data_IF_728194280542
#
_entry.id   IF_728194280542
#
_cell.length_a   1.000
_cell.length_b   1.000
_cell.length_c   1.000
_cell.angle_alpha   90.00
_cell.angle_beta   90.00
_cell.angle_gamma   90.00
#
_symmetry.space_group_name_H-M   'P 1'
#
loop_
_entity.id
_entity.type
_entity.pdbx_description
1 polymer ?
#
# COMPACT_ATOMS: atom_id res chain seq x y z
N UNK A 1 -48.87 -65.51 19.78
CA UNK A 1 -47.35 -65.68 19.55
C UNK A 1 -47.26 -64.64 18.82
N UNK A 2 -46.25 -63.72 19.91
CA UNK A 2 -45.52 -62.53 18.74
C UNK A 2 -44.94 -62.04 17.44
N UNK A 3 -45.60 -61.06 17.89
CA UNK A 3 -45.65 -59.45 18.10
C UNK A 3 -43.77 -58.87 18.61
N UNK A 4 -42.94 -59.08 17.69
CA UNK A 4 -41.77 -58.09 17.66
C UNK A 4 -41.09 -58.23 16.13
N UNK A 5 -41.81 -57.15 15.40
CA UNK A 5 -40.72 -56.50 14.23
C UNK A 5 -41.23 -54.76 14.12
N UNK A 6 -41.36 -54.04 14.87
CA UNK A 6 -41.35 -52.43 14.76
C UNK A 6 -41.09 -51.13 16.27
N UNK A 7 -39.91 -51.45 16.17
CA UNK A 7 -39.00 -50.82 17.14
C UNK A 7 -37.71 -51.04 16.97
N UNK A 8 -36.71 -49.80 15.93
CA UNK A 8 -35.29 -49.55 16.58
C UNK A 8 -35.04 -49.50 14.89
N UNK A 9 -35.18 -47.86 14.82
CA UNK A 9 -34.13 -46.93 13.72
C UNK A 9 -34.68 -45.72 13.57
N UNK A 10 -34.73 -44.77 14.39
CA UNK A 10 -34.75 -43.52 14.50
C UNK A 10 -35.24 -43.03 16.10
N UNK A 11 -34.22 -42.37 17.11
CA UNK A 11 -33.77 -41.16 16.26
C UNK A 11 -32.64 -40.67 16.79
N UNK A 12 -31.57 -40.59 16.33
CA UNK A 12 -30.05 -40.03 16.67
C UNK A 12 -29.55 -39.03 15.57
N UNK A 13 -30.42 -38.86 14.57
CA UNK A 13 -30.09 -37.28 14.05
C UNK A 13 -30.39 -36.02 13.95
N UNK A 14 -30.41 -35.57 15.53
CA UNK A 14 -30.75 -34.11 15.40
C UNK A 14 -30.38 -33.05 15.83
N UNK A 15 -29.15 -33.47 17.15
CA UNK A 15 -28.69 -32.15 18.14
C UNK A 15 -27.46 -32.21 17.48
N UNK A 16 -26.69 -33.01 16.76
CA UNK A 16 -25.14 -32.27 16.50
C UNK A 16 -25.34 -32.05 15.07
N UNK A 17 -26.03 -32.19 14.20
CA UNK A 17 -26.04 -31.37 12.78
C UNK A 17 -26.54 -29.58 12.82
N UNK A 18 -27.95 -29.61 13.77
CA UNK A 18 -27.76 -28.63 13.90
C UNK A 18 -27.35 -27.13 14.70
N UNK A 19 -26.22 -27.84 15.23
CA UNK A 19 -25.40 -26.71 15.68
C UNK A 19 -24.05 -26.53 14.80
N UNK A 20 -23.38 -27.80 14.26
CA UNK A 20 -22.78 -27.14 13.27
C UNK A 20 -23.46 -26.48 12.02
N UNK A 21 -24.63 -26.58 11.61
CA UNK A 21 -25.69 -25.86 10.61
C UNK A 21 -25.50 -24.42 11.64
N UNK A 22 -26.14 -24.43 12.08
CA UNK A 22 -25.97 -23.00 13.18
C UNK A 22 -24.87 -22.28 12.98
N UNK A 23 -23.41 -22.66 13.39
CA UNK A 23 -22.32 -21.55 13.34
C UNK A 23 -22.35 -21.60 11.76
N UNK A 24 -21.95 -22.61 10.73
CA UNK A 24 -21.71 -22.18 9.11
C UNK A 24 -22.71 -21.39 9.00
N UNK A 25 -24.25 -21.48 9.32
CA UNK A 25 -24.94 -20.51 8.41
C UNK A 25 -24.45 -18.78 9.45
N UNK A 26 -23.86 -19.15 11.17
CA UNK A 26 -23.57 -17.58 11.57
C UNK A 26 -22.65 -17.02 10.61
N UNK A 27 -21.49 -17.91 10.20
CA UNK A 27 -20.21 -17.46 10.01
C UNK A 27 -21.19 -17.26 8.55
N UNK A 28 -21.30 -17.65 7.83
CA UNK A 28 -22.04 -17.23 6.18
C UNK A 28 -22.53 -15.46 6.52
N UNK A 29 -23.45 -15.82 7.61
CA UNK A 29 -24.76 -14.33 7.59
C UNK A 29 -23.83 -13.25 7.92
N UNK A 30 -22.65 -13.55 8.69
CA UNK A 30 -21.14 -12.76 9.25
C UNK A 30 -20.69 -12.32 7.89
N UNK A 31 -19.88 -13.10 7.18
CA UNK A 31 -19.86 -12.88 5.93
C UNK A 31 -20.57 -11.92 5.03
N UNK A 32 -21.61 -12.13 4.65
CA UNK A 32 -23.04 -11.56 3.85
C UNK A 32 -23.12 -10.11 4.66
N UNK A 33 -23.16 -10.11 5.45
CA UNK A 33 -23.03 -8.91 6.50
C UNK A 33 -22.24 -7.55 6.52
N UNK A 34 -20.75 -8.22 6.44
CA UNK A 34 -19.38 -7.75 6.03
C UNK A 34 -19.75 -7.14 4.68
N UNK A 35 -19.82 -7.89 3.89
CA UNK A 35 -19.77 -7.96 2.19
C UNK A 35 -21.25 -6.83 2.40
N UNK A 36 -22.05 -7.15 2.14
CA UNK A 36 -23.58 -5.65 1.79
C UNK A 36 -22.99 -3.99 2.55
N UNK A 37 -22.17 -4.25 3.08
CA UNK A 37 -22.01 -2.77 3.89
C UNK A 37 -21.16 -2.15 3.45
N UNK A 38 -20.62 -2.98 2.34
CA UNK A 38 -19.57 -2.29 1.49
C UNK A 38 -20.15 -1.71 0.28
N UNK A 39 -21.35 -2.09 -0.17
CA UNK A 39 -22.16 -2.10 -0.98
C UNK A 39 -23.05 -0.63 -1.23
N UNK A 40 -23.27 -0.10 -0.18
CA UNK A 40 -24.36 1.06 0.31
C UNK A 40 -23.98 2.03 0.99
N UNK A 41 -21.89 2.28 0.66
CA UNK A 41 -21.93 3.89 1.13
C UNK A 41 -21.75 4.47 -0.31
N UNK A 42 -22.18 4.11 -1.46
CA UNK A 42 -21.95 4.94 -3.07
C UNK A 42 -23.36 5.69 -3.04
N UNK A 43 -23.79 6.48 -2.22
CA UNK A 43 -24.92 7.75 -2.91
C UNK A 43 -24.76 8.53 -2.19
N UNK A 44 -24.60 10.06 -2.84
CA UNK A 44 -24.91 11.27 -2.28
C UNK A 44 -24.00 12.04 -1.12
N UNK A 45 -22.90 12.86 -1.92
CA UNK A 45 -22.45 13.78 -0.83
C UNK A 45 -23.15 14.96 -1.11
N UNK A 46 -24.18 15.55 -0.02
CA UNK A 46 -24.91 16.75 0.34
C UNK A 46 -23.64 18.30 0.25
N UNK A 47 -23.90 18.72 -0.99
CA UNK A 47 -23.59 20.49 -1.19
C UNK A 47 -23.97 20.99 -0.21
N UNK A 48 -22.72 22.01 0.61
CA UNK A 48 -23.51 23.14 1.90
C UNK A 48 -22.24 23.91 1.44
N UNK A 49 -22.48 25.66 1.21
CA UNK A 49 -21.73 26.50 0.84
C UNK A 49 -20.76 27.39 1.91
N UNK A 50 -19.54 27.50 1.44
CA UNK A 50 -18.62 28.35 2.34
C UNK A 50 -19.24 29.49 1.93
N UNK A 51 -19.03 30.81 3.36
CA UNK A 51 -19.35 32.17 3.25
C UNK A 51 -18.31 33.01 2.64
N UNK A 52 -18.51 33.94 2.22
CA UNK A 52 -17.53 35.18 2.00
C UNK A 52 -17.30 35.97 2.89
N UNK A 53 -16.05 36.49 2.70
CA UNK A 53 -15.51 37.55 3.27
C UNK A 53 -14.31 38.05 2.37
N UNK A 54 -15.28 39.12 1.77
CA UNK A 54 -14.79 40.46 2.41
C UNK A 54 -13.34 41.42 2.17
N UNK A 55 -13.62 42.11 0.84
CA UNK A 55 -12.67 43.12 0.21
C UNK A 55 -12.41 44.02 1.26
N UNK A 56 -10.94 44.34 1.59
CA UNK A 56 -10.14 45.68 1.67
C UNK A 56 -9.68 46.28 0.66
N UNK A 57 -9.67 46.96 -0.21
CA UNK A 57 -8.36 47.51 -0.87
C UNK A 57 -7.43 48.35 0.02
N UNK A 58 -6.21 48.80 -0.59
CA UNK A 58 -5.33 50.04 0.66
C UNK A 58 -4.63 49.95 -1.07
N UNK A 59 -4.61 51.43 -1.32
CA UNK A 59 -3.77 52.05 -2.55
C UNK A 59 -2.63 52.83 -2.01
N UNK A 60 -1.30 52.34 -2.93
CA UNK A 60 -0.55 53.47 -3.28
C UNK A 60 0.25 54.26 -2.57
N UNK A 61 1.82 54.73 -2.83
CA UNK A 61 2.32 55.16 -3.89
C UNK A 61 3.90 54.70 -3.78
N UNK A 62 4.39 54.95 -5.04
CA UNK A 62 5.32 55.44 -5.36
C UNK A 62 7.07 55.11 -5.31
N UNK A 63 7.32 55.02 -6.17
CA UNK A 63 8.93 55.70 -6.75
C UNK A 63 10.25 55.61 -6.30
N UNK A 64 11.15 55.02 -7.13
CA UNK A 64 12.42 55.41 -7.70
C UNK A 64 12.69 54.89 -8.47
N UNK A 65 13.54 55.62 -9.53
CA UNK A 65 14.37 55.03 -10.78
C UNK A 65 15.18 56.12 -10.98
N UNK A 66 15.91 55.20 -12.00
CA UNK A 66 17.55 55.26 -12.39
C UNK A 66 18.74 55.85 -12.20
N UNK A 67 20.09 56.17 -12.42
CA UNK A 67 20.18 55.38 -13.81
C UNK A 67 21.39 54.58 -14.02
N UNK A 68 21.43 54.02 -14.97
CA UNK A 68 22.82 53.36 -15.75
C UNK A 68 23.73 54.32 -16.10
N UNK A 69 25.21 54.20 -16.77
CA UNK A 69 26.11 54.16 -17.15
C UNK A 69 27.30 53.61 -17.25
N UNK A 70 27.85 53.83 -18.83
CA UNK A 70 28.56 52.36 -18.77
C UNK A 70 30.03 52.39 -19.22
N UNK A 71 30.50 51.77 -19.58
CA UNK A 71 32.43 51.39 -20.00
C UNK A 71 33.51 51.52 -19.00
N UNK A 72 34.21 50.37 -19.82
CA UNK A 72 35.65 50.07 -19.51
C UNK A 72 35.70 48.83 -20.36
N UNK A 73 36.79 48.86 -21.01
CA UNK A 73 36.97 48.16 -22.32
C UNK A 73 37.87 46.44 -21.91
N UNK A 74 37.63 45.54 -22.91
CA UNK A 74 38.95 45.08 -23.41
C UNK A 74 40.37 44.78 -23.08
N UNK A 75 40.79 43.93 -22.34
CA UNK A 75 42.34 43.22 -22.89
C UNK A 75 42.32 41.57 -22.81
N UNK A 76 42.40 40.90 -23.88
CA UNK A 76 42.43 39.36 -24.19
C UNK A 76 43.89 39.16 -23.53
N UNK A 77 43.66 37.96 -22.88
CA UNK A 77 44.68 37.07 -22.62
C UNK A 77 44.66 35.96 -22.70
N UNK A 78 44.69 35.22 -24.22
CA UNK A 78 45.04 33.34 -23.74
C UNK A 78 46.19 32.91 -23.84
N UNK A 79 47.02 31.52 -23.15
CA UNK A 79 45.94 30.56 -23.34
C UNK A 79 46.62 29.55 -22.70
N UNK A 80 46.43 27.62 -22.66
CA UNK A 80 46.55 27.42 -24.02
C UNK A 80 45.76 26.70 -24.38
N UNK A 81 44.72 25.79 -24.93
CA UNK A 81 44.22 24.74 -25.65
C UNK A 81 44.23 23.14 -24.43
N UNK A 82 43.34 22.90 -24.01
CA UNK A 82 42.92 21.76 -23.51
C UNK A 82 43.31 20.56 -24.84
N UNK A 83 44.00 19.50 -24.42
CA UNK A 83 44.32 18.74 -25.22
C UNK A 83 43.09 17.76 -25.12
N UNK A 84 42.53 17.10 -26.39
CA UNK A 84 41.43 16.05 -26.68
C UNK A 84 41.90 14.92 -25.93
N UNK A 85 41.41 14.13 -25.14
CA UNK A 85 41.32 13.29 -24.48
C UNK A 85 40.30 12.46 -24.90
N UNK A 86 40.48 11.34 -25.57
CA UNK A 86 39.93 10.20 -26.32
C UNK A 86 38.78 9.20 -25.37
N UNK A 87 38.07 9.98 -24.39
CA UNK A 87 37.56 9.50 -23.33
C UNK A 87 36.03 9.23 -23.51
N UNK A 88 35.58 10.43 -24.27
CA UNK A 88 33.76 10.97 -24.29
C UNK A 88 32.90 10.54 -24.99
N UNK A 89 33.78 9.17 -26.08
CA UNK A 89 32.67 8.75 -27.27
C UNK A 89 32.23 7.89 -26.35
N UNK A 90 32.53 7.00 -25.07
CA UNK A 90 31.71 5.45 -24.83
C UNK A 90 30.74 6.08 -23.68
N UNK A 91 31.26 7.18 -22.84
CA UNK A 91 30.28 7.82 -21.74
C UNK A 91 29.20 8.36 -22.69
N UNK A 92 29.41 9.13 -23.53
CA UNK A 92 27.84 9.67 -23.97
C UNK A 92 27.17 8.68 -24.99
N UNK A 93 27.81 7.46 -25.28
CA UNK A 93 27.36 6.41 -25.82
C UNK A 93 26.12 5.66 -25.01
N UNK A 94 27.15 4.97 -23.47
CA UNK A 94 26.36 4.47 -22.57
C UNK A 94 24.89 5.61 -22.23
N UNK A 95 25.27 6.88 -22.09
CA UNK A 95 24.51 7.74 -21.48
C UNK A 95 23.27 7.67 -22.35
N UNK A 96 23.37 7.87 -23.69
CA UNK A 96 22.35 7.71 -24.83
C UNK A 96 21.69 6.54 -24.81
N UNK A 97 21.97 5.54 -24.01
CA UNK A 97 21.67 4.05 -24.25
C UNK A 97 21.12 3.91 -22.85
N UNK A 98 21.17 4.59 -22.06
CA UNK A 98 20.45 4.89 -20.45
C UNK A 98 19.38 5.68 -20.33
N UNK A 99 19.43 6.79 -21.56
CA UNK A 99 18.09 7.25 -22.30
C UNK A 99 17.20 6.99 -22.45
N UNK A 100 17.00 5.84 -23.19
CA UNK A 100 16.27 4.99 -23.67
C UNK A 100 15.34 3.90 -22.65
N UNK A 101 15.87 3.72 -21.53
CA UNK A 101 15.58 3.50 -20.37
C UNK A 101 13.71 4.49 -19.80
N UNK A 102 12.77 3.21 -19.90
CA UNK A 102 11.16 3.74 -19.94
C UNK A 102 11.61 4.63 -18.25
N UNK A 103 11.79 4.17 -17.18
CA UNK A 103 12.17 4.70 -16.02
C UNK A 103 12.80 6.13 -15.74
N UNK A 104 14.10 6.18 -16.65
CA UNK A 104 14.85 7.20 -16.63
C UNK A 104 14.02 8.11 -17.31
N UNK A 105 13.09 7.68 -18.38
CA UNK A 105 12.87 9.01 -19.06
C UNK A 105 11.36 8.98 -18.14
N UNK A 106 10.70 8.79 -17.83
CA UNK A 106 9.96 9.28 -16.84
C UNK A 106 10.22 10.02 -15.67
N UNK A 107 11.36 9.50 -14.87
CA UNK A 107 11.84 10.77 -14.45
C UNK A 107 12.56 12.30 -14.56
N UNK A 108 13.47 11.84 -15.94
CA UNK A 108 13.57 13.21 -16.40
C UNK A 108 12.26 14.01 -16.79
N UNK A 109 11.31 13.51 -17.50
CA UNK A 109 10.17 14.51 -17.78
C UNK A 109 9.31 14.70 -16.59
N UNK A 110 9.42 14.08 -15.33
CA UNK A 110 8.24 13.93 -14.26
C UNK A 110 9.27 15.45 -13.33
N UNK A 111 10.64 15.58 -13.23
CA UNK A 111 11.49 16.02 -12.26
C UNK A 111 12.19 17.19 -13.06
N UNK A 112 11.98 17.77 -14.22
CA UNK A 112 12.82 18.05 -15.51
C UNK A 112 14.44 18.02 -14.99
N UNK A 113 14.93 17.22 -14.81
CA UNK A 113 16.55 16.63 -14.19
C UNK A 113 17.09 15.96 -15.69
N UNK A 114 18.26 16.22 -15.71
CA UNK A 114 19.26 16.12 -16.84
C UNK A 114 19.57 14.34 -16.55
N UNK A 115 19.98 13.27 -17.56
CA UNK A 115 19.81 12.16 -18.05
C UNK A 115 20.73 11.66 -16.79
N UNK A 116 22.10 12.25 -16.14
CA UNK A 116 22.96 11.62 -15.44
C UNK A 116 22.09 11.91 -14.13
N UNK A 117 21.50 13.24 -14.01
CA UNK A 117 20.75 12.78 -12.37
C UNK A 117 19.37 12.14 -12.14
N UNK A 118 18.83 11.68 -13.28
CA UNK A 118 17.96 10.39 -13.40
C UNK A 118 18.28 9.11 -13.19
N UNK A 119 19.83 9.07 -13.45
CA UNK A 119 20.19 8.00 -13.90
C UNK A 119 20.47 7.80 -11.89
N UNK A 120 21.36 8.88 -11.26
CA UNK A 120 21.98 8.81 -9.90
C UNK A 120 20.55 8.49 -8.95
N UNK A 121 19.10 9.31 -9.44
CA UNK A 121 18.36 8.77 -8.46
C UNK A 121 17.88 7.52 -9.23
N UNK A 122 17.42 6.60 -10.25
CA UNK A 122 17.36 5.14 -9.72
C UNK A 122 18.06 4.64 -9.25
N UNK A 123 19.19 4.97 -9.54
CA UNK A 123 20.74 3.55 -8.58
C UNK A 123 20.35 3.75 -7.20
N UNK A 124 19.98 5.66 -6.87
CA UNK A 124 20.07 5.37 -5.56
C UNK A 124 18.45 4.82 -5.01
N UNK A 125 17.58 4.95 -5.54
CA UNK A 125 16.24 4.17 -5.50
C UNK A 125 16.71 2.62 -5.32
N UNK A 126 17.24 1.59 -6.31
CA UNK A 126 17.22 0.64 -6.49
C UNK A 126 18.19 0.23 -4.82
N UNK A 127 19.29 1.34 -4.50
CA UNK A 127 20.20 0.48 -3.45
C UNK A 127 19.51 0.58 -2.60
N UNK A 128 18.84 1.39 -1.63
CA UNK A 128 17.66 1.90 -0.82
C UNK A 128 16.54 0.52 -1.02
N UNK A 129 16.68 0.02 -1.44
CA UNK A 129 15.14 -0.77 -2.23
C UNK A 129 16.19 -2.24 -1.68
N UNK A 130 17.65 -2.73 -2.59
CA UNK A 130 17.99 -3.85 -1.99
C UNK A 130 18.83 -3.89 -0.54
N UNK A 131 18.45 -2.53 0.24
CA UNK A 131 18.60 -2.70 1.52
C UNK A 131 17.86 -2.49 2.32
N UNK A 132 16.45 -3.09 2.14
CA UNK A 132 15.23 -3.58 2.51
C UNK A 132 14.67 -1.56 2.96
N UNK A 133 14.85 -1.11 2.70
CA UNK A 133 14.73 0.52 3.82
C UNK A 133 13.46 0.60 3.06
N UNK A 134 12.75 0.33 1.85
CA UNK A 134 11.29 0.48 1.89
C UNK A 134 10.46 -0.36 2.26
N UNK A 135 10.89 -1.48 2.63
CA UNK A 135 10.02 -2.73 3.37
C UNK A 135 10.01 -2.98 5.16
N UNK A 136 10.90 -1.87 5.76
CA UNK A 136 10.55 -1.55 7.15
C UNK A 136 9.01 -1.79 7.67
N UNK A 137 8.64 -2.39 8.67
CA UNK A 137 7.27 -2.15 8.95
C UNK A 137 7.03 -0.76 10.08
N UNK A 138 8.30 -0.80 10.98
CA UNK A 138 7.78 -0.03 11.90
C UNK A 138 9.23 -0.99 13.37
N UNK A 139 10.12 0.51 14.07
CA UNK A 139 11.29 0.11 14.72
C UNK A 139 11.59 0.97 15.27
N UNK A 140 13.29 0.55 15.56
CA UNK A 140 13.45 1.61 15.70
C UNK A 140 15.32 1.62 15.53
N UNK A 141 16.29 2.77 15.18
CA UNK A 141 17.56 2.91 14.96
C UNK A 141 18.32 3.93 15.39
N UNK A 142 19.40 3.45 16.45
CA UNK A 142 19.71 4.29 17.28
C UNK A 142 18.79 5.54 17.83
N UNK A 143 18.99 6.75 17.71
CA UNK A 143 18.04 7.56 18.60
C UNK A 143 16.29 7.64 17.54
N UNK A 144 16.65 7.02 16.80
CA UNK A 144 15.50 7.44 15.44
C UNK A 144 13.95 6.02 15.95
N UNK A 145 13.11 6.28 15.40
CA UNK A 145 12.19 5.77 15.76
C UNK A 145 11.31 5.80 14.44
N UNK A 146 10.81 5.16 13.42
CA UNK A 146 10.36 4.57 12.27
C UNK A 146 9.09 3.41 12.31
N UNK A 147 8.35 4.23 11.05
CA UNK A 147 6.96 3.37 11.00
C UNK A 147 6.83 3.80 9.90
N UNK A 148 6.06 2.70 9.03
CA UNK A 148 5.78 2.59 7.63
C UNK A 148 4.52 3.58 6.83
N UNK A 149 4.10 3.75 6.57
CA UNK A 149 2.78 4.33 5.53
C UNK A 149 2.63 3.18 4.99
N UNK A 150 1.43 3.03 4.89
CA UNK A 150 0.59 2.02 4.44
C UNK A 150 -0.04 2.38 3.69
N UNK A 151 -1.18 1.80 2.21
CA UNK A 151 -1.52 2.07 1.58
C UNK A 151 -2.54 0.75 1.16
N UNK A 152 -3.44 0.49 0.82
CA UNK A 152 -3.96 -0.92 0.69
C UNK A 152 -3.49 -2.19 1.52
N UNK A 153 -3.09 -1.62 2.94
CA UNK A 153 -2.19 -2.31 3.25
C UNK A 153 -0.87 -2.62 3.01
N UNK A 154 -0.27 -2.38 1.97
CA UNK A 154 1.28 -2.55 1.07
C UNK A 154 1.62 -1.24 1.81
N UNK A 155 3.04 -1.85 2.21
CA UNK A 155 4.21 -0.68 2.53
C UNK A 155 4.57 0.10 1.67
N UNK A 156 4.30 1.36 1.72
CA UNK A 156 4.75 2.83 0.76
C UNK A 156 6.12 2.80 1.00
N UNK A 157 6.51 3.49 2.14
CA UNK A 157 7.59 3.77 2.84
C UNK A 157 8.01 4.11 4.47
N UNK A 158 8.69 3.64 4.92
CA UNK A 158 8.64 4.27 6.13
C UNK A 158 9.07 5.90 6.49
N UNK A 159 8.24 6.40 7.79
CA UNK A 159 8.82 7.72 7.88
C UNK A 159 9.73 7.28 9.24
N UNK A 160 10.31 8.43 9.68
CA UNK A 160 10.94 8.24 11.33
C UNK A 160 10.98 9.84 11.89
N UNK A 161 10.82 9.88 13.31
CA UNK A 161 11.01 10.81 13.99
C UNK A 161 12.20 10.53 15.16
N UNK A 162 12.90 11.72 16.07
CA UNK A 162 13.44 11.46 17.03
C UNK A 162 12.82 10.66 18.26
N UNK A 163 13.05 9.59 19.00
CA UNK A 163 13.02 8.79 19.82
C UNK A 163 12.89 9.82 21.46
N UNK A 164 13.57 11.28 21.18
CA UNK A 164 13.14 12.32 22.26
C UNK A 164 11.69 12.72 21.78
N UNK A 165 11.00 12.91 20.67
CA UNK A 165 9.97 13.10 20.27
C UNK A 165 8.56 11.91 20.55
N UNK A 166 7.50 12.28 21.31
CA UNK A 166 6.12 11.60 22.38
C UNK A 166 5.94 10.57 20.48
N UNK A 167 6.51 9.49 20.49
CA UNK A 167 5.68 8.33 20.20
C UNK A 167 4.35 8.50 19.43
N UNK A 168 3.44 8.81 20.51
CA UNK A 168 2.34 9.97 19.21
C UNK A 168 1.97 10.42 18.45
N UNK A 169 3.32 11.66 18.40
CA UNK A 169 3.76 12.33 16.77
C UNK A 169 4.10 11.57 15.99
N UNK A 170 4.89 10.60 15.52
CA UNK A 170 5.14 9.55 14.44
C UNK A 170 3.59 9.23 14.45
N UNK A 171 3.14 8.49 14.77
CA UNK A 171 1.85 7.56 14.45
C UNK A 171 1.22 8.37 14.20
N UNK A 172 0.62 10.11 14.61
CA UNK A 172 0.09 10.71 14.32
C UNK A 172 0.13 10.82 12.64
N UNK A 173 1.47 11.41 12.49
CA UNK A 173 2.27 11.39 11.75
C UNK A 173 1.52 10.48 9.94
N UNK A 174 2.33 9.48 10.65
CA UNK A 174 1.87 8.58 9.66
C UNK A 174 -0.17 8.14 9.31
N UNK A 175 -0.36 7.99 10.01
CA UNK A 175 -1.89 8.03 10.02
C UNK A 175 -2.70 9.35 9.07
N UNK A 176 -1.99 10.53 9.57
CA UNK A 176 -2.67 11.95 8.45
C UNK A 176 -2.30 11.70 6.95
N UNK A 177 -1.14 10.73 6.78
CA UNK A 177 -0.49 11.12 5.42
C UNK A 177 -0.88 9.38 5.02
N UNK A 178 -0.98 8.71 5.68
CA UNK A 178 -2.24 7.61 5.62
C UNK A 178 -3.43 7.70 4.87
N UNK A 179 -4.18 8.38 5.69
CA UNK A 179 -5.95 9.14 5.50
C UNK A 179 -5.91 10.00 4.28
N UNK A 180 -4.72 10.60 4.23
CA UNK A 180 -4.62 11.23 2.69
C UNK A 180 -4.32 10.59 1.23
N UNK A 181 -3.80 9.63 1.78
CA UNK A 181 -3.64 8.47 0.36
C UNK A 181 -5.04 7.51 0.25
N UNK A 182 -5.27 7.26 1.07
CA UNK A 182 -6.67 6.38 0.86
C UNK A 182 -7.47 7.56 0.61
N UNK A 183 -7.96 8.28 0.72
CA UNK A 183 -8.53 9.18 0.32
C UNK A 183 -8.35 9.77 -1.30
N UNK A 184 -7.56 10.12 -1.85
CA UNK A 184 -7.27 9.90 -3.36
C UNK A 184 -7.58 8.62 -3.73
N UNK A 185 -7.52 7.54 -3.48
CA UNK A 185 -7.54 6.30 -4.14
C UNK A 185 -9.29 5.79 -3.86
N UNK A 186 -9.71 6.43 -2.67
CA UNK A 186 -11.11 5.92 -2.32
C UNK A 186 -11.95 6.68 -3.73
N UNK A 187 -11.45 8.32 -3.56
CA UNK A 187 -12.10 9.23 -4.73
C UNK A 187 -11.76 8.60 -5.97
N UNK A 188 -11.15 7.37 -6.31
CA UNK A 188 -10.63 6.63 -7.86
C UNK A 188 -10.22 7.91 -8.81
N UNK A 189 -9.62 8.62 -7.67
CA UNK A 189 -8.54 9.54 -8.85
C UNK A 189 -7.81 9.10 -9.97
N UNK A 190 -7.23 9.16 -10.94
CA UNK A 190 -6.75 8.88 -11.84
C UNK A 190 -4.87 9.27 -11.14
N UNK A 191 -4.50 8.41 -11.12
CA UNK A 191 -2.62 8.89 -10.80
C UNK A 191 -2.46 9.67 -11.57
N UNK A 192 -2.77 9.29 -13.18
CA UNK A 192 -2.24 9.79 -13.93
C UNK A 192 -2.40 11.40 -14.47
N UNK A 193 -3.66 11.82 -13.68
CA UNK A 193 -3.99 12.84 -13.61
C UNK A 193 -3.78 14.11 -12.10
N UNK A 194 -2.73 13.43 -11.72
CA UNK A 194 -2.03 14.33 -10.18
C UNK A 194 -0.89 14.30 -10.68
N UNK A 195 -0.16 14.73 -9.87
CA UNK A 195 1.16 15.11 -9.90
C UNK A 195 1.81 15.00 -8.66
N UNK A 196 2.65 14.19 -8.06
CA UNK A 196 3.19 14.74 -6.77
C UNK A 196 4.13 14.85 -7.25
N UNK A 197 5.28 16.18 -6.25
CA UNK A 197 6.20 16.47 -6.70
C UNK A 197 6.68 17.28 -5.12
N UNK A 198 7.72 17.24 -5.16
CA UNK A 198 8.90 18.06 -3.51
C UNK A 198 8.67 19.65 -4.10
N UNK A 199 8.17 20.34 -3.38
CA UNK A 199 8.36 21.77 -3.13
C UNK A 199 8.77 22.18 -1.53
N UNK A 200 7.96 23.62 -1.36
CA UNK A 200 9.43 24.28 -0.29
C UNK A 200 7.99 24.86 0.52
N UNK A 201 7.82 24.51 1.80
CA UNK A 201 6.57 25.00 2.24
C UNK A 201 7.37 25.59 3.55
N UNK A 202 7.03 27.17 4.06
CA UNK A 202 7.61 27.27 5.63
C UNK A 202 9.27 26.91 5.70
N UNK A 203 10.40 27.21 4.47
CA UNK A 203 11.34 26.52 4.36
C UNK A 203 11.60 24.74 4.83
N UNK A 204 10.73 24.21 5.00
CA UNK A 204 10.31 22.97 4.82
C UNK A 204 10.38 22.04 3.72
N UNK A 205 11.20 21.04 3.26
CA UNK A 205 10.69 20.47 1.86
C UNK A 205 9.42 19.26 2.43
N UNK A 206 8.14 19.58 0.91
CA UNK A 206 7.18 18.96 0.92
C UNK A 206 6.54 18.34 0.03
N UNK A 207 6.08 17.53 0.18
CA UNK A 207 5.36 16.46 -1.06
C UNK A 207 4.14 16.80 -0.80
N UNK A 208 3.63 17.47 -2.56
CA UNK A 208 2.44 18.18 -2.30
C UNK A 208 1.79 17.66 -3.87
N UNK A 209 0.34 17.13 -3.53
CA UNK A 209 -0.15 16.83 -4.93
C UNK A 209 -1.03 18.08 -5.79
N UNK A 210 -0.49 17.88 -6.89
CA UNK A 210 -1.27 19.20 -7.81
C UNK A 210 -2.31 18.80 -9.21
N UNK A 211 -3.41 18.94 -9.82
CA UNK A 211 -3.60 18.23 -10.91
C UNK A 211 -2.54 18.84 -12.05
N UNK A 212 -2.73 17.63 -13.18
CA UNK A 212 -1.81 18.01 -14.16
C UNK A 212 -2.36 19.07 -14.90
N UNK A 213 -3.54 19.02 -15.02
CA UNK A 213 -4.10 20.44 -16.29
C UNK A 213 -4.48 21.79 -16.33
N UNK A 214 -3.66 21.94 -14.55
CA UNK A 214 -3.73 23.57 -14.33
C UNK A 214 -2.02 24.25 -14.56
N UNK A 215 -0.92 23.38 -15.26
CA UNK A 215 0.04 24.14 -15.61
C UNK A 215 0.39 25.21 -16.11
N UNK A 216 -0.58 25.64 -16.77
CA UNK A 216 -0.56 26.58 -18.32
C UNK A 216 -1.09 28.16 -18.23
N UNK A 217 -0.73 28.92 -16.62
CA UNK A 217 -1.00 30.01 -16.52
C UNK A 217 -0.24 30.50 -15.20
N UNK A 218 0.84 30.95 -15.40
CA UNK A 218 1.53 31.81 -14.45
C UNK A 218 0.49 32.95 -13.80
N UNK A 219 0.58 32.96 -12.60
CA UNK A 219 0.20 34.13 -12.23
C UNK A 219 -1.53 34.12 -10.84
N UNK A 220 -1.23 33.73 -9.87
CA UNK A 220 -2.58 33.98 -9.05
C UNK A 220 -3.76 32.94 -8.34
N UNK A 221 -3.23 31.45 -8.62
CA UNK A 221 -4.36 30.66 -7.79
C UNK A 221 -3.58 29.41 -7.26
N UNK A 222 -2.50 29.86 -5.97
CA UNK A 222 -2.41 28.63 -4.86
C UNK A 222 -3.57 27.66 -4.81
N UNK A 223 -4.45 27.44 -5.35
CA UNK A 223 -5.77 26.82 -4.50
C UNK A 223 -5.93 25.71 -4.46
N UNK A 224 -5.73 24.47 -5.12
CA UNK A 224 -5.52 23.64 -5.30
C UNK A 224 -4.62 22.55 -5.17
N UNK A 225 -3.65 22.98 -4.60
CA UNK A 225 -2.12 21.99 -4.04
C UNK A 225 -2.71 21.96 -2.62
N UNK A 226 -3.07 19.81 -2.26
CA UNK A 226 -2.79 19.37 -1.24
C UNK A 226 -1.47 19.09 -0.62
N UNK A 227 -1.33 19.06 0.41
CA UNK A 227 -0.08 18.94 1.13
C UNK A 227 -0.25 17.57 1.82
N UNK A 228 0.47 16.67 1.13
CA UNK A 228 0.45 14.99 1.63
C UNK A 228 1.65 14.59 2.41
N UNK A 229 2.64 15.46 2.61
CA UNK A 229 3.77 14.87 3.88
C UNK A 229 5.04 15.57 3.66
N UNK A 230 5.00 16.22 5.13
CA UNK A 230 6.98 17.31 4.98
C UNK A 230 7.88 16.16 4.70
N UNK A 231 8.70 16.45 4.31
CA UNK A 231 9.96 15.17 4.24
C UNK A 231 10.89 15.99 5.88
N UNK A 232 11.17 15.30 7.03
CA UNK A 232 12.03 15.89 7.76
C UNK A 232 13.66 15.81 7.92
N UNK A 233 14.39 15.82 8.55
CA UNK A 233 16.02 15.83 8.77
C UNK A 233 16.19 14.30 9.38
N UNK A 234 14.66 13.99 10.44
CA UNK A 234 14.39 12.51 10.72
C UNK A 234 14.58 11.23 9.82
N UNK A 235 14.04 11.82 8.50
CA UNK A 235 13.73 10.42 7.44
C UNK A 235 14.73 10.58 6.49
N UNK A 236 15.39 11.81 6.39
CA UNK A 236 16.88 11.63 5.77
C UNK A 236 18.19 10.84 6.21
N UNK A 237 18.03 10.85 7.73
CA UNK A 237 18.81 10.04 8.77
C UNK A 237 18.72 8.62 8.67
N UNK A 238 17.42 8.22 7.79
CA UNK A 238 17.00 6.49 8.03
C UNK A 238 17.31 6.15 6.88
N UNK A 239 17.16 7.30 5.99
CA UNK A 239 17.41 6.59 4.77
C UNK A 239 19.13 7.26 3.98
N UNK A 240 19.69 7.50 4.97
CA UNK A 240 21.54 8.44 4.74
C UNK A 240 21.33 9.05 3.07
N UNK A 241 20.36 9.75 3.21
CA UNK A 241 20.27 10.51 1.60
C UNK A 241 20.12 11.75 1.97
N UNK A 242 20.16 13.07 1.17
CA UNK A 242 19.78 14.22 1.36
C UNK A 242 18.45 14.52 1.45
N UNK A 243 17.60 15.38 2.10
CA UNK A 243 16.01 15.88 1.95
C UNK A 243 15.76 16.14 0.13
N UNK A 244 15.88 16.70 -0.17
CA UNK A 244 16.05 16.82 -1.91
C UNK A 244 15.82 15.64 -2.79
N UNK A 245 16.72 14.45 -2.18
CA UNK A 245 17.04 13.68 -2.92
C UNK A 245 15.96 12.44 -2.16
N UNK A 246 15.51 12.55 -1.32
CA UNK A 246 14.77 11.74 -0.56
C UNK A 246 13.40 11.99 -1.20
N UNK A 247 12.83 13.42 -0.92
CA UNK A 247 11.52 13.60 -1.31
C UNK A 247 11.05 13.56 -2.80
N UNK A 248 12.47 13.52 -3.74
CA UNK A 248 12.07 13.46 -4.89
C UNK A 248 12.10 11.60 -5.39
N UNK A 249 12.90 10.77 -4.96
CA UNK A 249 12.25 9.56 -4.41
C UNK A 249 11.34 8.82 -3.86
N UNK A 250 11.02 9.67 -3.11
CA UNK A 250 9.70 9.46 -2.24
C UNK A 250 8.27 10.33 -3.50
N UNK A 251 8.40 10.94 -3.76
CA UNK A 251 7.53 11.43 -4.97
C UNK A 251 7.37 10.59 -5.71
N UNK A 252 8.23 9.71 -6.20
CA UNK A 252 8.10 8.66 -7.06
C UNK A 252 7.45 7.52 -6.28
N UNK A 253 8.03 7.08 -5.31
CA UNK A 253 7.21 5.78 -4.66
C UNK A 253 6.32 5.79 -4.31
N UNK A 254 5.22 7.41 -3.88
CA UNK A 254 4.15 7.30 -3.58
C UNK A 254 3.17 7.19 -4.92
N UNK A 255 3.71 7.78 -5.97
CA UNK A 255 2.85 7.84 -7.26
C UNK A 255 3.08 6.45 -7.70
N UNK A 256 3.69 5.79 -7.67
CA UNK A 256 3.65 3.97 -7.72
C UNK A 256 2.87 2.83 -7.14
N UNK A 257 3.21 3.42 -5.92
CA UNK A 257 2.13 2.86 -5.09
C UNK A 257 0.62 3.48 -4.81
N UNK A 258 0.76 4.90 -5.28
CA UNK A 258 -1.41 5.32 -5.89
C UNK A 258 -1.67 4.38 -7.47
N UNK A 259 -0.49 4.12 -8.05
CA UNK A 259 -0.99 3.58 -9.31
C UNK A 259 -1.64 2.02 -9.30
N UNK A 260 -0.63 1.47 -8.21
CA UNK A 260 -0.82 0.34 -8.00
C UNK A 260 -2.23 -0.09 -7.08
N UNK A 261 -2.41 0.76 -6.01
CA UNK A 261 -3.82 0.68 -5.51
C UNK A 261 -4.78 1.18 -6.09
N UNK A 262 -4.75 1.83 -7.53
CA UNK A 262 -5.94 2.45 -8.21
C UNK A 262 -6.27 1.51 -9.38
N UNK A 263 -5.13 0.97 -10.16
CA UNK A 263 -5.69 -0.01 -10.67
C UNK A 263 -6.10 -1.31 -9.74
N UNK A 264 -5.42 -1.90 -8.51
CA UNK A 264 -6.29 -3.05 -8.22
C UNK A 264 -7.75 -3.00 -8.05
N UNK A 265 -8.18 -1.16 -7.46
CA UNK A 265 -9.54 -1.08 -7.57
C UNK A 265 -10.38 -1.13 -8.47
N UNK A 266 -10.02 -1.55 -9.83
CA UNK A 266 -10.24 -1.03 -11.16
C UNK A 266 -11.43 -2.34 -11.48
N UNK A 267 -12.57 -2.14 -11.91
CA UNK A 267 -13.44 -3.43 -12.16
C UNK A 267 -13.17 -5.03 -12.68
N UNK A 268 -12.27 -4.39 -13.74
CA UNK A 268 -11.56 -5.33 -14.16
C UNK A 268 -10.68 -6.60 -13.46
N UNK A 269 -9.84 -5.71 -12.34
CA UNK A 269 -8.63 -5.91 -11.33
C UNK A 269 -9.94 -6.68 -10.60
N UNK A 270 -10.93 -6.25 -10.02
CA UNK A 270 -11.83 -7.22 -9.06
C UNK A 270 -12.68 -8.39 -9.52
N UNK A 271 -13.21 -8.42 -10.61
CA UNK A 271 -13.72 -9.32 -11.35
C UNK A 271 -12.72 -10.59 -11.64
N UNK A 272 -11.43 -10.17 -12.01
CA UNK A 272 -9.77 -11.64 -12.05
C UNK A 272 -10.05 -11.98 -10.85
N UNK A 273 -9.82 -11.28 -9.55
CA UNK A 273 -9.80 -11.71 -8.16
C UNK A 273 -10.88 -12.48 -7.63
N UNK A 274 -11.90 -12.45 -8.37
CA UNK A 274 -13.38 -12.73 -7.67
C UNK A 274 -13.17 -14.30 -8.22
N UNK A 275 -13.09 -14.45 -9.74
CA UNK A 275 -12.43 -15.65 -10.48
C UNK A 275 -11.25 -16.25 -9.82
N UNK A 276 -10.22 -15.86 -9.64
CA UNK A 276 -9.67 -16.60 -8.49
C UNK A 276 -9.64 -17.13 -7.08
N UNK A 277 -10.90 -16.14 -6.47
CA UNK A 277 -10.83 -15.95 -5.00
C UNK A 277 -12.30 -17.53 -5.29
N UNK A 278 -12.99 -17.86 -6.52
CA UNK A 278 -13.72 -18.56 -6.16
C UNK A 278 -13.10 -20.05 -6.72
N UNK A 279 -12.03 -20.10 -7.47
CA UNK A 279 -10.89 -21.47 -7.55
C UNK A 279 -10.52 -22.02 -6.47
N UNK A 280 -10.02 -20.84 -5.77
CA UNK A 280 -9.58 -21.34 -4.24
C UNK A 280 -10.88 -21.98 -3.58
N UNK A 281 -11.82 -21.29 -3.39
CA UNK A 281 -13.23 -21.94 -2.30
C UNK A 281 -13.62 -22.85 -2.84
N UNK A 282 -13.50 -23.80 -4.65
CA UNK A 282 -13.40 -24.71 -4.70
C UNK A 282 -12.74 -25.53 -4.33
N UNK A 283 -11.36 -25.52 -4.55
CA UNK A 283 -10.18 -26.49 -4.05
C UNK A 283 -10.51 -26.32 -2.94
N UNK A 284 -10.95 -25.26 -1.95
CA UNK A 284 -11.00 -25.49 -0.60
C UNK A 284 -11.68 -26.65 -0.25
N UNK A 285 -13.35 -26.62 -0.99
CA UNK A 285 -14.42 -27.77 -0.60
C UNK A 285 -13.73 -29.23 -0.80
N UNK A 286 -13.44 -29.69 -1.95
CA UNK A 286 -12.72 -30.21 -2.94
C UNK A 286 -11.64 -30.97 -1.81
N UNK A 287 -10.41 -29.98 -1.77
CA UNK A 287 -9.77 -31.03 -0.28
C UNK A 287 -10.05 -31.05 1.45
N UNK A 288 -11.56 -30.46 1.30
CA UNK A 288 -12.22 -30.55 2.58
C UNK A 288 -12.90 -32.07 2.52
N UNK A 289 -13.47 -32.03 1.37
CA UNK A 289 -14.22 -33.01 1.17
C UNK A 289 -13.42 -34.57 0.53
N UNK A 290 -12.24 -34.59 0.15
CA UNK A 290 -11.26 -36.00 -0.14
C UNK A 290 -10.78 -36.20 1.66
N UNK A 291 -10.04 -34.98 2.67
CA UNK A 291 -10.10 -35.22 3.78
C UNK A 291 -10.86 -35.96 4.29
N UNK A 292 -12.52 -35.93 4.72
CA UNK A 292 -13.57 -36.46 4.84
C UNK A 292 -13.65 -38.32 4.25
N UNK A 293 -13.34 -38.12 2.87
CA UNK A 293 -13.35 -39.24 1.88
C UNK A 293 -12.09 -39.86 2.56
N UNK A 294 -10.92 -39.70 2.45
CA UNK A 294 -9.76 -40.34 3.31
C UNK A 294 -10.10 -41.14 4.39
N UNK A 295 -10.38 -40.47 5.70
CA UNK A 295 -10.72 -40.78 7.10
C UNK A 295 -11.42 -42.35 6.81
N UNK A 296 -12.47 -42.09 6.00
CA UNK A 296 -13.25 -43.34 5.82
C UNK A 296 -12.98 -44.35 5.63
N UNK A 297 -11.53 -44.35 4.62
CA UNK A 297 -10.61 -45.59 3.69
C UNK A 297 -9.51 -46.12 4.79
N UNK A 298 -9.14 -44.78 5.27
CA UNK A 298 -7.86 -45.36 5.66
C UNK A 298 -8.49 -46.13 7.53
N UNK A 299 -9.20 -45.94 8.13
CA UNK A 299 -9.88 -46.55 9.27
C UNK A 299 -11.19 -47.22 9.15
N UNK A 300 -10.42 -48.94 8.90
CA UNK A 300 -11.45 -49.84 8.42
C UNK A 300 -11.73 -50.75 10.18
N UNK A 301 -12.66 -49.84 10.58
CA UNK A 301 -13.70 -50.37 11.31
C UNK A 301 -12.83 -51.14 12.82
N UNK A 302 -12.52 -50.93 13.62
CA UNK A 302 -11.45 -51.01 14.25
C UNK A 302 -12.22 -50.54 15.82
N UNK A 303 -12.99 -50.77 16.70
CA UNK A 303 -13.96 -50.74 17.95
C UNK A 303 -13.09 -50.40 19.22
N UNK A 304 -12.33 -49.47 19.00
CA UNK A 304 -11.59 -48.49 19.66
C UNK A 304 -11.98 -47.63 20.26
N UNK A 305 -12.77 -46.83 21.16
CA UNK A 305 -13.11 -45.84 21.50
C UNK A 305 -12.04 -44.41 22.15
N UNK A 306 -11.22 -44.79 22.36
CA UNK A 306 -9.66 -44.14 22.24
C UNK A 306 -9.38 -43.62 21.51
N UNK A 307 -9.29 -44.17 19.76
CA UNK A 307 -8.71 -43.90 18.78
C UNK A 307 -10.18 -42.66 17.96
N UNK A 308 -11.44 -42.97 18.56
CA UNK A 308 -12.18 -41.99 18.21
C UNK A 308 -12.21 -40.16 18.21
N UNK A 309 -11.42 -39.87 19.42
CA UNK A 309 -11.05 -38.60 19.98
C UNK A 309 -9.95 -38.26 19.37
N UNK A 310 -8.65 -38.73 19.10
CA UNK A 310 -8.02 -38.68 18.21
C UNK A 310 -7.79 -38.10 16.79
N UNK A 311 -9.04 -38.91 15.72
CA UNK A 311 -9.32 -38.36 14.76
C UNK A 311 -10.07 -37.56 14.50
N UNK A 312 -11.27 -37.67 15.71
CA UNK A 312 -12.06 -36.48 15.59
C UNK A 312 -10.76 -34.60 15.23
N UNK A 313 -10.12 -34.60 16.77
CA UNK A 313 -8.63 -33.42 16.85
C UNK A 313 -8.47 -33.51 15.18
N UNK A 314 -7.93 -34.80 15.01
CA UNK A 314 -6.71 -34.65 13.24
C UNK A 314 -7.83 -34.15 12.39
N UNK A 315 -8.86 -34.26 12.28
CA UNK A 315 -9.65 -33.95 11.33
C UNK A 315 -10.08 -32.17 10.85
N UNK A 316 -9.86 -31.46 12.72
CA UNK A 316 -9.99 -30.58 12.65
C UNK A 316 -8.97 -29.87 12.43
N UNK A 317 -7.88 -30.53 12.74
CA UNK A 317 -6.58 -29.98 12.41
C UNK A 317 -6.40 -29.55 11.08
N UNK A 318 -6.47 -30.70 10.19
CA UNK A 318 -6.65 -31.12 8.63
C UNK A 318 -7.68 -29.87 8.14
N UNK A 319 -8.46 -29.47 8.44
CA UNK A 319 -9.79 -28.43 8.27
C UNK A 319 -8.80 -27.14 8.72
N UNK A 320 -8.72 -26.91 9.64
CA UNK A 320 -7.95 -25.64 10.02
C UNK A 320 -6.55 -25.36 8.71
N UNK A 321 -6.15 -26.15 8.97
CA UNK A 321 -4.65 -26.14 7.81
C UNK A 321 -5.56 -25.47 6.25
N UNK A 322 -6.67 -26.10 5.92
CA UNK A 322 -6.55 -26.12 4.58
C UNK A 322 -8.05 -24.70 4.30
N UNK A 323 -8.24 -24.34 5.73
CA UNK A 323 -9.51 -23.08 5.38
C UNK A 323 -9.11 -21.71 6.00
N UNK A 324 -7.55 -22.13 6.72
CA UNK A 324 -7.04 -20.47 7.21
C UNK A 324 -6.41 -20.02 6.25
N UNK A 325 -5.48 -21.14 5.51
CA UNK A 325 -5.23 -20.65 4.74
C UNK A 325 -5.26 -20.16 3.17
N UNK A 326 -6.22 -20.81 2.93
CA UNK A 326 -6.98 -20.59 1.74
C UNK A 326 -8.11 -18.99 1.72
N UNK A 327 -8.71 -18.70 3.35
CA UNK A 327 -9.32 -17.53 3.49
C UNK A 327 -8.27 -16.88 3.59
N UNK A 328 -6.72 -16.92 3.80
CA UNK A 328 -5.86 -15.63 3.84
C UNK A 328 -5.55 -15.49 2.09
N UNK A 329 -5.65 -16.55 1.24
CA UNK A 329 -5.34 -16.18 -0.22
C UNK A 329 -6.48 -15.59 -0.66
N UNK A 330 -7.73 -15.72 -0.26
CA UNK A 330 -8.96 -14.96 -0.96
C UNK A 330 -8.94 -13.45 -0.27
N UNK A 331 -8.82 -13.06 0.96
CA UNK A 331 -8.70 -11.48 1.54
C UNK A 331 -7.83 -10.83 0.96
N UNK A 332 -6.26 -11.40 1.03
CA UNK A 332 -5.09 -10.85 0.05
C UNK A 332 -5.72 -10.47 -0.87
N UNK A 333 -6.18 -11.20 -1.73
CA UNK A 333 -6.40 -10.69 -3.13
C UNK A 333 -7.36 -9.13 -3.20
N UNK A 334 -7.91 -8.55 -2.36
CA UNK A 334 -9.07 -7.57 -2.10
C UNK A 334 -8.08 -6.14 -1.44
N UNK A 335 -7.81 -5.12 -1.86
CA UNK A 335 -7.45 -4.01 -1.57
C UNK A 335 -8.09 -3.55 -0.30
N UNK A 336 -9.59 -3.93 0.44
CA UNK A 336 -9.90 -3.72 1.53
C UNK A 336 -10.03 -4.77 2.45
N UNK A 337 -9.56 -5.81 2.02
CA UNK A 337 -8.84 -7.48 3.42
C UNK A 337 -7.19 -7.65 3.11
N UNK A 338 -6.95 -6.78 2.53
CA UNK A 338 -5.59 -7.33 2.59
C UNK A 338 -4.47 -7.76 3.51
N UNK A 339 -4.71 -6.64 4.21
CA UNK A 339 -4.14 -6.75 5.76
C UNK A 339 -4.53 -8.02 6.78
N UNK A 340 -5.81 -8.50 6.49
CA UNK A 340 -6.53 -9.52 7.53
C UNK A 340 -6.22 -10.73 6.88
N UNK A 341 -5.56 -10.75 5.35
CA UNK A 341 -5.26 -12.33 4.68
C UNK A 341 -4.13 -12.27 5.39
N UNK A 342 -3.06 -11.30 4.96
CA UNK A 342 -1.93 -11.16 4.85
C UNK A 342 -1.59 -11.66 6.49
N UNK A 343 -2.23 -11.11 7.54
CA UNK A 343 -2.15 -11.48 8.81
C UNK A 343 -2.75 -13.04 9.12
N UNK A 344 -3.27 -13.40 8.33
CA UNK A 344 -4.15 -14.83 8.30
C UNK A 344 -3.25 -15.64 7.71
N UNK A 345 -2.61 -15.13 6.84
CA UNK A 345 -1.28 -16.52 6.09
C UNK A 345 -0.11 -16.66 7.58
N UNK A 346 0.66 -15.41 7.29
CA UNK A 346 1.31 -15.74 8.98
C UNK A 346 1.10 -16.23 10.08
N UNK A 347 -0.10 -16.03 10.32
CA UNK A 347 -0.61 -16.50 11.34
C UNK A 347 -1.56 -18.06 11.95
N UNK A 348 -1.40 -18.53 10.51
CA UNK A 348 -2.30 -19.74 10.34
C UNK A 348 -1.96 -21.23 11.40
N UNK A 349 -0.60 -21.04 11.51
CA UNK A 349 -0.11 -22.46 12.21
C UNK A 349 -0.67 -22.11 13.74
N UNK A 350 -0.20 -20.78 14.23
CA UNK A 350 -0.33 -19.94 15.70
C UNK A 350 -1.82 -20.54 15.93
N UNK A 351 -3.02 -19.89 14.60
CA UNK A 351 -4.33 -20.02 15.03
C UNK A 351 -5.00 -21.52 15.42
N UNK A 352 -4.09 -21.91 14.37
CA UNK A 352 -4.60 -23.23 14.65
C UNK A 352 -4.08 -24.21 15.24
N UNK A 353 -3.36 -23.69 16.18
CA UNK A 353 -2.55 -24.57 16.92
C UNK A 353 -3.45 -24.11 18.79
N UNK A 354 -3.68 -22.43 18.53
CA UNK A 354 -4.76 -21.64 19.44
C UNK A 354 -6.12 -22.46 19.88
N UNK A 355 -7.06 -22.61 19.05
CA UNK A 355 -7.98 -23.35 18.17
C UNK A 355 -8.12 -24.41 19.15
N UNK A 356 -7.20 -25.62 18.61
CA UNK A 356 -7.02 -27.02 19.26
C UNK A 356 -6.73 -26.97 20.70
N UNK A 357 -6.02 -25.95 21.02
CA UNK A 357 -5.96 -25.90 22.67
C UNK A 357 -6.96 -25.54 23.52
N UNK A 358 -7.72 -24.77 22.61
CA UNK A 358 -9.20 -24.07 23.21
C UNK A 358 -10.33 -25.14 22.96
N UNK A 359 -10.27 -26.02 21.81
CA UNK A 359 -11.35 -27.41 22.38
C UNK A 359 -11.55 -28.55 23.15
N UNK A 360 -9.94 -28.46 23.76
CA UNK A 360 -9.52 -29.53 24.83
C UNK A 360 -10.21 -28.61 26.00
#
# INVERSE_FOLDING_TARGET
MMYRLKKRFAPQLSSTFSLKLCIIISLLTCFLLVTLSSVTQAQNPVIAPSPNLEETEEVVPSKKVYPSDPNLEETEEVPPTPSLSPTNNQENSQLKEAAKDPEIQELMKRFNVGVQEAIKLRDKKNELDTLGLFSLSSGQLGNLQYQAIKLDGRIVMPVAANLEDDKNILRVRVKTIENTLDEIVKRNINPDDIKIFPSILNQETVLVISPKNQSGIADIQVRQKWLLMTITAADSRLYGIPIPVLATISSHIVHEALEVSWKARQPHSILQQGVISFGILILMIIASWLLLASQKYVLPGKKHKKSMFWNRRLLLIGHAIIWFPGMGFILRGFPDSYEIGFWLLENTFTISIAIISFIN
#
